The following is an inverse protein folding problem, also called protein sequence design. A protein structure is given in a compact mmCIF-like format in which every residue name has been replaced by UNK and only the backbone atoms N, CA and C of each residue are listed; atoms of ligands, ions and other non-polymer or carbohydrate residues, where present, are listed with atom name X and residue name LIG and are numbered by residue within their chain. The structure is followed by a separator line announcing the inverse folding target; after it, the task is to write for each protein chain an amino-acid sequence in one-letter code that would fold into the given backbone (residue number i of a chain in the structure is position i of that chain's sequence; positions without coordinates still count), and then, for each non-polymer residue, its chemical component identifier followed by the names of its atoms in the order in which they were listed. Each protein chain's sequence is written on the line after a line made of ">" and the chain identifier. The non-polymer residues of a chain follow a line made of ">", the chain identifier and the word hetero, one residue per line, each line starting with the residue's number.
data_IF_971955161657
#
_entry.id   IF_971955161657
#
_cell.length_a   1.000
_cell.length_b   1.000
_cell.length_c   1.000
_cell.angle_alpha   90.00
_cell.angle_beta   90.00
_cell.angle_gamma   90.00
#
_symmetry.space_group_name_H-M   'P 1'
#
loop_
_entity.id
_entity.type
_entity.pdbx_description
1 polymer ?
#
# COMPACT_ATOMS: atom_id res chain seq x y z
N UNK A 1 1.56 0.20 -16.24
CA UNK A 1 3.30 1.35 -16.39
C UNK A 1 4.14 0.89 -15.85
N UNK A 2 5.32 1.42 -15.90
CA UNK A 2 7.15 1.00 -16.02
C UNK A 2 7.19 1.44 -14.47
N UNK A 3 7.50 0.54 -13.33
CA UNK A 3 8.13 0.91 -12.14
C UNK A 3 9.46 1.94 -12.18
N UNK A 4 10.32 2.40 -12.66
CA UNK A 4 10.58 3.53 -13.36
C UNK A 4 10.56 5.17 -13.48
N UNK A 5 8.90 4.78 -13.98
CA UNK A 5 8.52 5.79 -14.32
C UNK A 5 8.20 6.82 -12.99
N UNK A 6 7.13 5.72 -12.37
CA UNK A 6 6.79 5.91 -10.78
C UNK A 6 7.32 6.92 -9.94
N UNK A 7 8.89 6.22 -10.31
CA UNK A 7 9.90 6.54 -9.34
C UNK A 7 10.40 8.04 -9.74
N UNK A 8 10.47 8.22 -11.13
CA UNK A 8 11.30 9.61 -11.94
C UNK A 8 10.46 10.71 -10.96
N UNK A 9 8.93 10.21 -10.80
CA UNK A 9 7.94 11.15 -11.08
C UNK A 9 7.63 11.66 -9.10
N UNK A 10 8.51 10.72 -8.47
CA UNK A 10 8.85 10.68 -6.65
C UNK A 10 9.59 11.18 -6.32
N UNK A 11 10.73 10.47 -6.91
CA UNK A 11 12.32 10.66 -6.26
C UNK A 11 13.36 11.56 -7.66
N UNK A 12 14.25 11.95 -7.42
CA UNK A 12 15.18 12.59 -8.39
C UNK A 12 15.80 11.64 -8.95
N UNK A 13 16.12 11.68 -10.68
CA UNK A 13 16.72 10.53 -11.15
C UNK A 13 18.00 9.77 -10.72
N UNK A 14 18.92 10.69 -9.51
CA UNK A 14 19.99 10.04 -8.77
C UNK A 14 19.86 9.26 -7.56
N UNK A 15 18.84 9.38 -7.00
CA UNK A 15 18.09 8.53 -6.02
C UNK A 15 17.73 7.70 -6.22
N UNK A 16 16.91 7.20 -7.75
CA UNK A 16 16.28 6.84 -8.54
C UNK A 16 17.12 5.75 -9.21
N UNK A 17 18.14 5.94 -9.33
CA UNK A 17 19.33 4.84 -9.81
C UNK A 17 20.42 4.13 -8.41
N UNK A 18 20.29 5.08 -7.58
CA UNK A 18 20.81 4.24 -6.25
C UNK A 18 19.95 3.44 -6.26
N UNK A 19 18.63 3.15 -6.11
CA UNK A 19 17.23 2.38 -5.44
C UNK A 19 17.85 0.72 -6.37
N UNK A 20 17.61 1.39 -7.62
CA UNK A 20 17.80 0.23 -9.12
C UNK A 20 18.99 -0.79 -8.44
N UNK A 21 20.35 -0.09 -8.15
CA UNK A 21 21.46 -0.66 -8.26
C UNK A 21 21.55 -1.49 -6.91
N UNK A 22 20.53 -1.08 -5.59
CA UNK A 22 20.36 -1.97 -4.48
C UNK A 22 19.11 -3.21 -4.87
N UNK A 23 18.78 -3.56 -5.48
CA UNK A 23 17.32 -4.20 -6.02
C UNK A 23 16.15 -4.54 -5.00
N UNK A 24 15.38 -3.84 -5.29
CA UNK A 24 14.52 -3.21 -4.31
C UNK A 24 12.97 -4.17 -4.17
N UNK A 25 12.90 -4.93 -3.06
CA UNK A 25 11.89 -5.38 -3.50
C UNK A 25 10.69 -4.42 -3.03
N UNK A 26 9.46 -5.37 -4.14
CA UNK A 26 8.27 -4.93 -4.14
C UNK A 26 7.63 -4.10 -2.96
N UNK A 27 7.68 -4.70 -1.85
CA UNK A 27 7.15 -3.93 -0.49
C UNK A 27 7.64 -2.66 -0.32
N UNK A 28 9.28 -2.88 -0.66
CA UNK A 28 10.18 -1.36 -0.34
C UNK A 28 9.38 -0.81 -1.50
N UNK A 29 9.19 -0.89 -2.59
CA UNK A 29 9.14 -0.06 -3.70
C UNK A 29 7.34 0.33 -2.96
N UNK A 30 6.34 -0.43 -2.64
CA UNK A 30 5.12 0.40 -2.31
C UNK A 30 5.05 1.07 -0.84
N UNK A 31 6.04 0.93 -0.01
CA UNK A 31 6.62 1.46 1.46
C UNK A 31 6.95 2.72 0.88
N UNK A 32 8.06 2.72 0.12
CA UNK A 32 8.69 4.26 -0.42
C UNK A 32 7.61 5.33 -1.14
N UNK A 33 7.03 4.71 -2.09
CA UNK A 33 5.51 5.54 -2.64
C UNK A 33 4.65 6.27 -1.42
N UNK A 34 4.13 4.84 -0.68
CA UNK A 34 3.20 5.60 0.43
C UNK A 34 3.74 6.59 1.53
N UNK A 35 5.55 6.22 1.55
CA UNK A 35 6.05 7.49 2.56
C UNK A 35 6.00 8.93 2.50
N UNK A 36 6.84 8.55 0.99
CA UNK A 36 6.88 9.79 0.11
C UNK A 36 5.40 11.02 0.31
N UNK A 37 4.72 10.09 -0.30
CA UNK A 37 3.19 11.06 -0.23
C UNK A 37 2.68 11.18 0.99
N UNK A 38 2.51 10.39 2.15
CA UNK A 38 1.72 10.48 3.21
C UNK A 38 2.41 11.44 4.04
N UNK A 39 4.02 11.47 4.18
CA UNK A 39 4.75 12.67 4.27
C UNK A 39 4.54 13.87 4.05
N UNK A 40 4.73 13.96 2.44
CA UNK A 40 3.99 15.39 1.93
C UNK A 40 2.81 16.02 2.63
N UNK A 41 1.79 15.24 2.96
CA UNK A 41 0.62 15.44 3.46
C UNK A 41 0.70 16.28 4.69
N UNK A 42 1.21 14.87 6.27
CA UNK A 42 1.34 15.22 6.93
C UNK A 42 3.14 14.73 7.51
N UNK A 43 3.55 14.96 8.20
CA UNK A 43 5.22 15.33 8.36
C UNK A 43 4.56 13.74 9.69
N UNK A 44 3.91 14.14 10.62
CA UNK A 44 3.41 13.18 11.80
C UNK A 44 2.89 11.96 11.53
N UNK A 45 2.53 11.41 10.33
CA UNK A 45 2.30 9.77 9.83
C UNK A 45 3.33 9.14 10.86
N UNK A 46 2.92 7.79 10.77
CA UNK A 46 3.92 7.03 11.37
C UNK A 46 3.63 5.36 9.89
N UNK A 47 4.71 5.74 9.41
CA UNK A 47 4.99 4.72 8.35
C UNK A 47 6.19 3.61 8.43
N UNK A 48 5.45 2.30 8.34
CA UNK A 48 6.77 1.23 8.82
C UNK A 48 6.69 -0.23 7.61
N UNK A 49 7.62 -0.66 8.02
CA UNK A 49 7.67 -1.80 7.01
C UNK A 49 7.55 -3.07 8.05
N UNK A 50 7.14 -4.34 7.80
CA UNK A 50 7.00 -5.85 8.19
C UNK A 50 6.46 -5.73 9.85
N UNK A 51 5.02 -5.11 10.29
CA UNK A 51 5.11 -4.41 11.48
C UNK A 51 4.01 -5.70 11.68
N UNK A 52 4.25 -6.52 12.88
CA UNK A 52 3.51 -7.92 13.35
C UNK A 52 2.58 -6.65 14.61
N UNK A 53 1.53 -7.18 14.53
CA UNK A 53 0.41 -6.97 15.51
C UNK A 53 -0.72 -8.06 16.11
N UNK A 54 -0.57 -8.15 17.36
CA UNK A 54 -1.06 -9.46 17.66
C UNK A 54 -2.75 -8.67 18.02
N UNK A 55 -3.82 -9.69 17.20
CA UNK A 55 -5.03 -9.98 16.88
C UNK A 55 -6.10 -10.42 18.19
N UNK A 56 -7.17 -9.82 18.24
CA UNK A 56 -7.94 -10.44 19.56
C UNK A 56 -8.42 -11.66 19.88
N UNK A 57 -7.72 -12.48 18.68
CA UNK A 57 -7.95 -14.00 18.86
C UNK A 57 -6.69 -14.76 19.59
N UNK A 58 -5.38 -13.58 20.06
CA UNK A 58 -4.10 -14.22 20.37
C UNK A 58 -3.42 -14.29 19.35
N UNK A 59 -3.58 -14.27 18.10
CA UNK A 59 -2.83 -14.85 17.23
C UNK A 59 -1.86 -13.20 16.52
N UNK A 60 -0.43 -13.57 16.05
CA UNK A 60 0.26 -12.39 15.45
C UNK A 60 0.36 -12.20 14.09
N UNK A 61 0.01 -11.45 13.54
CA UNK A 61 -0.32 -10.98 12.02
C UNK A 61 0.76 -10.20 11.39
N UNK A 62 1.63 -10.46 10.38
CA UNK A 62 2.54 -9.69 10.21
C UNK A 62 1.61 -9.14 8.89
N UNK A 63 2.13 -7.71 8.60
CA UNK A 63 1.87 -7.33 7.59
C UNK A 63 3.44 -6.17 6.85
N UNK A 64 3.12 -5.95 5.51
CA UNK A 64 4.61 -5.83 4.37
C UNK A 64 4.81 -4.20 4.68
N UNK A 65 3.47 -3.54 5.23
CA UNK A 65 3.49 -1.90 5.09
C UNK A 65 2.24 -1.68 6.11
N UNK A 66 2.43 -0.85 7.08
CA UNK A 66 1.78 -0.20 7.79
C UNK A 66 1.56 0.89 7.91
N UNK A 67 0.73 1.76 7.89
CA UNK A 67 0.62 3.47 8.43
C UNK A 67 -0.32 3.81 9.28
N UNK A 68 -0.45 5.25 9.90
CA UNK A 68 -1.49 5.40 10.85
C UNK A 68 -1.17 6.63 10.79
N UNK A 69 -1.89 7.70 11.35
CA UNK A 69 -2.14 9.61 11.38
C UNK A 69 -3.82 9.54 11.92
N UNK A 70 -3.77 10.57 12.64
CA UNK A 70 -5.32 11.13 13.49
C UNK A 70 -5.52 11.98 12.74
N UNK A 71 -6.47 12.26 12.64
CA UNK A 71 -7.27 13.27 11.71
C UNK A 71 -8.70 13.42 12.66
N UNK A 72 -8.94 15.17 12.83
CA UNK A 72 -10.19 15.29 13.82
C UNK A 72 -10.61 14.49 14.90
N UNK A 73 -9.27 14.15 15.86
CA UNK A 73 -9.34 12.53 17.27
C UNK A 73 -9.39 11.80 16.18
N UNK A 74 -9.96 11.29 15.36
CA UNK A 74 -9.89 10.30 14.88
C UNK A 74 -8.65 9.44 14.75
N UNK A 75 -8.24 7.95 14.96
CA UNK A 75 -7.07 7.18 14.64
C UNK A 75 -7.30 6.50 13.39
N UNK A 76 -6.90 6.48 12.26
CA UNK A 76 -6.64 6.13 11.32
C UNK A 76 -5.56 5.27 11.01
N UNK A 77 -6.09 3.79 10.65
CA UNK A 77 -4.77 3.02 10.58
C UNK A 77 -5.29 2.09 9.46
N UNK A 78 -4.17 1.55 8.43
CA UNK A 78 -4.31 1.03 7.49
C UNK A 78 -3.02 -0.23 7.43
N UNK A 79 -3.29 -1.25 7.03
CA UNK A 79 -2.07 -2.68 6.80
C UNK A 79 -2.33 -2.47 5.00
N UNK A 80 -1.39 -2.88 4.70
CA UNK A 80 -0.98 -3.00 3.10
C UNK A 80 -0.30 -4.73 3.12
N UNK A 81 -0.79 -5.40 2.21
CA UNK A 81 0.17 -6.97 1.87
C UNK A 81 0.31 -6.73 0.27
N UNK A 82 1.52 -7.17 0.15
CA UNK A 82 2.33 -6.95 -1.18
C UNK A 82 2.15 -8.36 -1.37
N UNK A 83 1.83 -8.66 -3.02
CA UNK A 83 1.96 -10.01 -3.85
C UNK A 83 2.12 -9.90 -4.81
N UNK A 84 3.45 -9.98 -5.25
CA UNK A 84 4.77 -9.79 -6.08
C UNK A 84 4.95 -11.47 -7.11
N UNK A 85 3.83 -12.27 -6.78
CA UNK A 85 3.92 -13.36 -8.27
C UNK A 85 3.51 -13.14 -9.34
N UNK A 86 3.74 -14.06 -9.73
CA UNK A 86 3.62 -14.05 -11.10
C UNK A 86 2.14 -14.44 -11.75
N UNK A 87 1.36 -14.49 -11.23
CA UNK A 87 -0.22 -14.61 -11.66
C UNK A 87 -0.54 -14.20 -11.15
N UNK A 88 -2.17 -13.40 -11.39
CA UNK A 88 -3.00 -13.30 -10.56
C UNK A 88 -3.30 -13.86 -9.27
N UNK A 89 -3.53 -12.76 -8.01
CA UNK A 89 -4.36 -12.98 -7.32
C UNK A 89 -5.45 -13.47 -7.24
N UNK A 90 -5.41 -14.86 -6.53
CA UNK A 90 -7.00 -15.56 -6.23
C UNK A 90 -7.49 -14.92 -4.65
N UNK A 91 -9.19 -15.62 -5.30
CA UNK A 91 -10.00 -15.07 -3.41
C UNK A 91 -9.32 -15.89 -2.65
N UNK A 92 -8.67 -17.25 -2.56
CA UNK A 92 -8.28 -17.35 -1.10
C UNK A 92 -7.18 -16.39 -0.41
N UNK A 93 -6.03 -16.22 -1.27
CA UNK A 93 -5.49 -15.01 -0.78
C UNK A 93 -5.76 -13.75 -0.54
N UNK A 94 -6.98 -13.37 -0.79
CA UNK A 94 -7.82 -12.34 -0.51
C UNK A 94 -8.41 -12.27 0.69
N UNK A 95 -8.86 -14.24 0.90
CA UNK A 95 -9.99 -14.10 2.32
C UNK A 95 -8.64 -14.32 3.42
N UNK A 96 -7.70 -14.90 3.01
CA UNK A 96 -6.50 -14.96 4.16
C UNK A 96 -6.15 -13.89 4.54
N UNK A 97 -5.47 -12.51 3.56
CA UNK A 97 -5.71 -11.02 4.33
C UNK A 97 -7.08 -10.69 5.09
N UNK A 98 -8.04 -10.92 4.44
CA UNK A 98 -9.32 -10.17 4.72
C UNK A 98 -9.62 -10.87 7.14
N UNK A 99 -9.01 -12.10 6.63
CA UNK A 99 -9.15 -12.63 7.98
C UNK A 99 -8.17 -11.70 9.12
N UNK A 100 -6.44 -11.44 8.86
CA UNK A 100 -5.78 -11.06 9.83
C UNK A 100 -6.27 -9.42 9.52
N UNK A 101 -7.11 -9.01 9.03
CA UNK A 101 -7.96 -7.26 8.86
C UNK A 101 -8.69 -7.65 9.91
N UNK A 102 -10.08 -8.63 10.12
CA UNK A 102 -10.58 -8.95 10.83
C UNK A 102 -10.41 -8.89 12.59
N UNK A 103 -9.14 -9.65 12.70
CA UNK A 103 -8.55 -9.47 14.19
C UNK A 103 -8.55 -8.54 14.98
N UNK A 104 -8.21 -7.64 13.95
CA UNK A 104 -7.36 -6.17 14.55
C UNK A 104 -8.25 -5.18 14.51
N UNK A 105 -8.90 -4.99 15.28
CA UNK A 105 -10.31 -3.67 15.82
C UNK A 105 -9.51 -2.41 14.99
N UNK A 106 -10.46 -1.56 13.93
CA UNK A 106 -9.90 -0.02 13.73
C UNK A 106 -8.96 -0.72 12.84
N UNK A 107 -8.77 -0.85 11.72
CA UNK A 107 -7.67 -1.42 10.85
C UNK A 107 -8.44 -1.45 9.48
N UNK A 108 -8.12 -1.08 8.65
CA UNK A 108 -8.33 -0.90 7.22
C UNK A 108 -7.43 -1.74 6.20
N UNK A 109 -7.31 -2.63 5.51
CA UNK A 109 -6.74 -3.48 4.39
C UNK A 109 -6.81 -3.05 2.82
N UNK A 110 -5.44 -2.89 2.64
CA UNK A 110 -5.07 -2.73 1.06
C UNK A 110 -4.52 -4.00 0.84
N UNK A 111 -4.33 -4.62 -0.03
CA UNK A 111 -3.83 -5.34 -1.23
C UNK A 111 -3.39 -5.06 -2.43
N UNK A 112 -2.07 -5.26 -2.72
CA UNK A 112 -0.96 -4.50 -3.80
C UNK A 112 -0.32 -5.92 -4.52
N UNK A 113 -1.13 -5.85 -5.94
CA UNK A 113 -0.53 -6.67 -6.46
C UNK A 113 0.19 -6.18 -7.95
N UNK A 114 1.66 -7.19 -8.03
CA UNK A 114 2.22 -6.64 -9.27
C UNK A 114 1.60 -7.53 -10.96
N UNK A 115 1.08 -8.28 -10.36
CA UNK A 115 0.03 -9.61 -11.47
C UNK A 115 -1.38 -9.14 -11.38
N UNK A 116 -1.80 -8.17 -10.77
CA UNK A 116 -3.64 -7.74 -10.54
C UNK A 116 -3.92 -9.43 -9.94
N UNK A 117 -5.37 -9.33 -10.43
CA UNK A 117 -6.78 -10.31 -9.46
C UNK A 117 -7.58 -10.92 -10.50
N UNK A 118 -7.81 -12.01 -10.14
CA UNK A 118 -8.63 -12.87 -10.59
C UNK A 118 -10.14 -12.29 -10.16
N UNK A 119 -10.86 -12.98 -10.88
CA UNK A 119 -12.51 -11.97 -11.09
C UNK A 119 -13.16 -12.47 -9.63
N UNK A 120 -12.73 -13.78 -9.41
CA UNK A 120 -13.33 -13.88 -7.98
C UNK A 120 -13.11 -13.68 -6.63
N UNK A 121 -11.69 -12.81 -7.17
CA UNK A 121 -10.84 -11.88 -5.75
C UNK A 121 -11.30 -10.88 -5.77
N UNK A 122 -11.58 -10.39 -6.98
CA UNK A 122 -12.17 -8.90 -6.74
C UNK A 122 -13.52 -8.45 -6.46
N UNK A 123 -14.94 -9.83 -7.00
CA UNK A 123 -16.04 -10.18 -6.41
C UNK A 123 -15.92 -9.72 -5.09
N UNK A 124 -15.28 -10.74 -3.92
CA UNK A 124 -14.76 -10.75 -2.88
C UNK A 124 -14.28 -10.12 -1.91
N UNK A 125 -13.53 -8.97 -2.23
CA UNK A 125 -12.74 -8.32 -2.14
C UNK A 125 -13.64 -6.67 -1.89
N UNK A 126 -14.81 -6.63 -3.21
CA UNK A 126 -15.48 -5.66 -3.34
C UNK A 126 -16.97 -5.70 -2.14
N UNK A 127 -16.99 -7.08 -1.51
CA UNK A 127 -17.93 -7.46 -0.43
C UNK A 127 -17.44 -7.15 0.94
N UNK A 128 -16.38 -7.27 0.84
CA UNK A 128 -15.30 -7.12 2.13
C UNK A 128 -14.97 -5.86 2.49
N UNK A 129 -14.52 -4.80 1.89
CA UNK A 129 -13.68 -3.83 1.86
C UNK A 129 -12.23 -3.91 2.23
N UNK A 130 -11.58 -4.88 1.57
CA UNK A 130 -10.30 -4.90 0.98
C UNK A 130 -10.05 -4.00 0.12
N UNK A 131 -9.47 -3.12 -0.15
CA UNK A 131 -9.17 -2.40 -1.23
C UNK A 131 -7.99 -3.05 -2.00
N UNK A 132 -8.15 -3.63 -3.10
CA UNK A 132 -7.91 -4.05 -4.44
C UNK A 132 -6.87 -2.95 -5.03
N UNK A 133 -5.43 -3.09 -5.30
CA UNK A 133 -4.57 -2.45 -5.81
C UNK A 133 -3.83 -2.84 -6.85
N UNK A 134 -3.08 -2.67 -8.31
CA UNK A 134 -2.09 -2.77 -8.91
C UNK A 134 -1.09 -1.74 -8.84
N UNK A 135 0.01 -1.93 -9.35
CA UNK A 135 0.45 -0.64 -9.55
C UNK A 135 0.55 0.75 -9.99
N UNK A 136 -0.56 0.56 -11.09
CA UNK A 136 -1.10 1.87 -11.64
C UNK A 136 -1.84 2.65 -10.92
N UNK A 137 -2.87 1.74 -9.62
CA UNK A 137 -3.73 2.31 -8.84
C UNK A 137 -2.64 3.14 -7.43
N UNK A 138 -1.40 2.79 -7.37
CA UNK A 138 -0.44 3.19 -6.31
C UNK A 138 -1.40 5.00 -6.26
N UNK A 139 -0.74 5.28 -5.33
CA UNK A 139 -0.76 6.97 -4.78
C UNK A 139 -0.03 7.95 -5.64
N UNK A 140 -0.51 9.09 -7.18
CA UNK A 140 0.30 9.53 -7.31
C UNK A 140 0.38 11.17 -6.76
N UNK A 141 1.13 12.05 -6.75
CA UNK A 141 0.95 13.28 -6.55
C UNK A 141 0.86 14.33 -7.81
N UNK A 142 -0.65 14.43 -7.71
CA UNK A 142 -1.20 15.58 -8.73
C UNK A 142 -0.47 16.89 -8.21
N UNK A 143 0.68 17.28 -8.99
CA UNK A 143 0.20 18.63 -8.85
C UNK A 143 -0.69 19.02 -9.73
N UNK A 144 -1.62 20.10 -9.60
CA UNK A 144 -2.41 20.86 -10.18
C UNK A 144 -1.98 21.58 -10.87
N UNK A 145 -2.12 21.42 -12.50
CA UNK A 145 -1.29 22.38 -13.13
C UNK A 145 -1.79 23.79 -12.57
N UNK A 146 -0.57 24.86 -12.30
CA UNK A 146 -1.28 25.80 -12.24
C UNK A 146 -1.53 26.50 -13.47
N UNK A 147 -2.75 26.01 -13.54
CA UNK A 147 -3.46 27.30 -14.60
C UNK A 147 -3.81 28.62 -13.80
N UNK A 148 -2.99 29.11 -13.99
CA UNK A 148 -2.58 30.64 -13.92
C UNK A 148 -3.64 31.16 -15.20
N UNK A 149 -4.85 31.57 -14.90
CA UNK A 149 -5.67 32.53 -16.30
C UNK A 149 -6.30 33.67 -15.42
N UNK A 150 -5.59 34.29 -15.57
CA UNK A 150 -5.90 35.94 -15.65
C UNK A 150 -7.47 36.35 -16.01
#
# INVERSE_FOLDING_TARGET
>A
MNIKRVFEAIYNLSETTSMVNKGITFETFVHEVYSAILRLEDKTVLISKNVTILGKTGASHQFDVYYEFTKAIVKHRVAIECKNHRRPVDKGKVGEFKSKILDIDNLMGIMVSASGYQSGASTYANGTGIVLMTLDDLPTYFYPSQNIRT
#
